data_IF_160463627087
#
_entry.id   IF_160463627087
#
_cell.length_a   1.000
_cell.length_b   1.000
_cell.length_c   1.000
_cell.angle_alpha   90.00
_cell.angle_beta   90.00
_cell.angle_gamma   90.00
#
_symmetry.space_group_name_H-M   'P 1'
#
loop_
_entity.id
_entity.type
_entity.pdbx_description
1 polymer ?
#
# COMPACT_ATOMS: atom_id res chain seq x y z
N UNK A 1 1.51 6.65 -22.52
CA UNK A 1 0.96 7.20 -21.24
C UNK A 1 2.19 7.10 -20.30
N UNK A 2 2.56 8.02 -20.08
CA UNK A 2 3.76 7.44 -19.12
C UNK A 2 2.90 7.00 -17.11
N UNK A 3 2.93 5.92 -17.07
CA UNK A 3 2.53 5.96 -15.59
C UNK A 3 2.96 6.78 -14.95
N UNK A 4 2.51 7.50 -14.17
CA UNK A 4 3.13 8.48 -12.66
C UNK A 4 2.72 7.67 -11.61
N UNK A 5 3.96 7.26 -11.05
CA UNK A 5 3.85 7.15 -9.33
C UNK A 5 3.90 8.50 -8.38
N UNK A 6 3.11 8.34 -7.80
CA UNK A 6 3.73 9.23 -6.56
C UNK A 6 3.68 8.48 -4.72
N UNK A 7 4.28 9.06 -4.18
CA UNK A 7 4.94 8.34 -2.93
C UNK A 7 4.08 8.81 -1.54
N UNK A 8 3.85 7.41 -0.72
CA UNK A 8 2.88 7.98 0.44
C UNK A 8 3.79 8.13 1.42
N UNK A 9 4.15 8.45 2.31
CA UNK A 9 5.04 8.69 3.55
C UNK A 9 5.19 7.33 4.72
N UNK A 10 6.06 6.67 4.64
CA UNK A 10 5.99 5.50 5.67
C UNK A 10 5.32 6.10 7.06
N UNK A 11 6.41 7.22 7.41
CA UNK A 11 6.35 7.59 8.54
C UNK A 11 4.77 8.45 9.22
N UNK A 12 3.53 8.18 8.17
CA UNK A 12 2.50 8.44 8.31
C UNK A 12 2.11 7.56 8.67
N UNK A 13 1.40 6.28 7.65
CA UNK A 13 1.27 5.02 7.72
C UNK A 13 1.83 3.64 8.32
N UNK A 14 2.85 3.71 8.70
CA UNK A 14 3.45 2.60 9.45
C UNK A 14 3.29 2.43 10.76
N UNK A 15 2.48 1.90 12.06
CA UNK A 15 2.35 1.94 12.63
C UNK A 15 3.57 1.84 13.92
N UNK A 16 3.70 2.76 14.59
CA UNK A 16 4.58 3.46 16.07
C UNK A 16 3.70 2.68 16.94
N UNK A 17 4.75 2.16 18.04
CA UNK A 17 4.48 0.99 19.21
C UNK A 17 3.26 1.95 19.90
N UNK A 18 2.40 2.48 20.43
CA UNK A 18 1.64 2.57 21.34
C UNK A 18 0.54 2.38 22.12
N UNK A 19 0.55 2.65 23.36
CA UNK A 19 -0.66 2.34 23.85
C UNK A 19 -1.93 2.70 23.76
N UNK A 20 -2.63 2.48 22.76
CA UNK A 20 -3.91 3.82 22.22
C UNK A 20 -4.67 2.27 21.26
N UNK A 21 -6.32 2.67 21.45
CA UNK A 21 -7.11 2.55 20.56
C UNK A 21 -6.79 2.03 19.23
N UNK A 22 -6.31 0.70 19.38
CA UNK A 22 -5.82 0.23 17.68
C UNK A 22 -7.15 0.97 16.47
N UNK A 23 -8.56 0.74 17.03
CA UNK A 23 -8.88 1.22 15.85
C UNK A 23 -9.18 2.67 15.48
N UNK A 24 -8.90 3.23 16.67
CA UNK A 24 -8.61 4.87 16.04
C UNK A 24 -7.78 5.51 15.59
N UNK A 25 -6.60 4.75 16.03
CA UNK A 25 -5.06 4.74 15.60
C UNK A 25 -4.84 4.09 13.59
N UNK A 26 -5.64 3.04 13.58
CA UNK A 26 -5.92 2.76 12.14
C UNK A 26 -6.73 3.64 11.33
N UNK A 27 -8.23 3.96 11.78
CA UNK A 27 -8.84 5.20 11.16
C UNK A 27 -7.63 6.75 10.76
N UNK A 28 -7.04 6.78 11.41
CA UNK A 28 -5.88 8.26 11.53
C UNK A 28 -5.09 7.99 10.77
N UNK A 29 -4.85 7.11 10.10
CA UNK A 29 -3.72 6.64 9.41
C UNK A 29 -4.43 6.93 8.01
N UNK A 30 -5.95 6.16 8.15
CA UNK A 30 -6.44 5.61 7.21
C UNK A 30 -6.97 6.66 6.40
N UNK A 31 -7.09 8.03 7.27
CA UNK A 31 -7.69 9.21 6.44
C UNK A 31 -6.73 10.14 6.21
N UNK A 32 -5.19 10.21 6.48
CA UNK A 32 -4.20 10.56 5.89
C UNK A 32 -4.04 9.61 4.23
N UNK A 33 -3.91 8.65 4.24
CA UNK A 33 -4.47 8.10 2.91
C UNK A 33 -5.35 8.81 1.84
N UNK A 34 -6.51 8.57 1.96
CA UNK A 34 -7.63 9.28 2.00
C UNK A 34 -7.18 10.38 1.30
N UNK A 35 -6.35 11.37 2.13
CA UNK A 35 -6.51 12.69 1.90
C UNK A 35 -5.01 12.92 0.33
N UNK A 36 -4.48 12.14 0.64
CA UNK A 36 -3.50 11.88 -0.86
C UNK A 36 -3.99 11.18 -1.87
N UNK A 37 -5.12 10.18 -1.71
CA UNK A 37 -5.70 9.76 -3.00
C UNK A 37 -6.22 10.87 -3.44
N UNK A 38 -7.36 11.69 -2.29
CA UNK A 38 -7.94 12.77 -3.19
C UNK A 38 -7.12 13.76 -4.01
N UNK A 39 -6.31 14.36 -3.37
CA UNK A 39 -5.68 15.70 -4.03
C UNK A 39 -4.58 14.91 -5.24
N UNK A 40 -4.31 13.78 -5.16
CA UNK A 40 -3.55 13.44 -6.43
C UNK A 40 -4.43 13.34 -8.00
N UNK A 41 -3.53 13.67 -9.05
CA UNK A 41 -4.69 13.48 -10.24
C UNK A 41 -4.72 12.31 -10.14
N UNK A 42 -5.83 11.97 -11.40
CA UNK A 42 -6.72 10.69 -12.16
C UNK A 42 -5.79 9.89 -12.31
N UNK A 43 -5.97 8.82 -11.89
CA UNK A 43 -5.05 7.44 -12.41
C UNK A 43 -3.72 7.34 -12.10
N UNK A 44 -3.35 7.87 -11.01
CA UNK A 44 -1.60 8.22 -10.87
C UNK A 44 -1.50 6.73 -9.25
N UNK A 45 -0.65 6.11 -9.96
CA UNK A 45 -0.56 5.02 -8.79
C UNK A 45 0.17 5.65 -7.59
N UNK A 46 0.14 4.63 -6.26
CA UNK A 46 0.70 5.26 -5.19
C UNK A 46 1.94 4.40 -4.83
N UNK A 47 3.03 4.78 -4.63
CA UNK A 47 4.09 3.35 -3.89
C UNK A 47 3.67 3.94 -2.26
N UNK A 48 3.41 3.04 -1.70
CA UNK A 48 3.23 3.19 0.16
C UNK A 48 4.38 2.23 0.35
N UNK A 49 5.72 2.26 0.77
CA UNK A 49 6.41 1.63 1.94
C UNK A 49 5.93 1.86 3.27
N UNK A 50 6.23 0.72 4.03
CA UNK A 50 5.63 0.79 5.27
C UNK A 50 6.17 -0.47 6.14
N UNK A 51 6.36 0.18 7.67
CA UNK A 51 7.21 -0.59 8.28
C UNK A 51 6.67 -1.40 9.22
N UNK A 52 6.22 -2.48 9.46
CA UNK A 52 5.24 -3.78 10.33
C UNK A 52 6.73 -3.82 11.77
N UNK A 53 6.72 -3.27 12.26
CA UNK A 53 7.60 -3.76 13.87
C UNK A 53 9.00 -4.25 13.19
N UNK A 54 9.49 -3.22 12.19
CA UNK A 54 10.94 -3.52 12.17
C UNK A 54 11.04 -4.13 10.75
N UNK A 55 10.00 -4.86 10.33
CA UNK A 55 9.98 -4.60 8.82
C UNK A 55 9.18 -4.33 7.57
N UNK A 56 10.24 -4.22 6.63
CA UNK A 56 9.87 -3.32 5.47
C UNK A 56 9.38 -3.46 4.79
N UNK A 57 7.96 -3.40 4.38
CA UNK A 57 7.07 -4.04 3.09
C UNK A 57 6.88 -2.82 1.91
N UNK A 58 6.63 -3.31 0.99
CA UNK A 58 6.24 -2.12 0.05
C UNK A 58 4.81 -2.12 -0.86
N UNK A 59 3.61 -1.81 -0.80
CA UNK A 59 2.47 -1.56 -1.26
C UNK A 59 2.67 -0.88 -2.43
N UNK A 60 1.81 -0.87 -3.67
CA UNK A 60 1.34 -0.52 -4.67
C UNK A 60 -0.28 -0.46 -4.65
N UNK A 61 -0.51 0.67 -4.94
CA UNK A 61 -2.12 1.37 -4.71
C UNK A 61 -2.92 1.72 -6.02
N UNK A 62 -3.65 1.25 -6.97
CA UNK A 62 -4.29 1.40 -7.75
C UNK A 62 -6.02 1.76 -6.99
N UNK A 63 -5.93 3.11 -6.76
CA UNK A 63 -7.50 3.38 -5.93
C UNK A 63 -8.69 3.21 -6.99
N UNK A 64 -8.20 3.65 -8.56
CA UNK A 64 -9.49 3.55 -9.45
C UNK A 64 -9.89 2.55 -10.03
N UNK A 65 -8.70 1.15 -10.39
CA UNK A 65 -8.78 -0.10 -10.54
C UNK A 65 -9.01 -1.40 -9.19
N UNK A 66 -9.28 -0.92 -8.06
CA UNK A 66 -9.52 -1.46 -7.27
C UNK A 66 -8.23 -2.33 -6.68
N UNK A 67 -6.92 -1.81 -7.54
CA UNK A 67 -6.17 -2.75 -7.16
C UNK A 67 -5.10 -2.72 -5.94
N UNK A 68 -4.51 -3.80 -5.07
CA UNK A 68 -3.54 -3.54 -3.89
C UNK A 68 -2.41 -4.53 -4.58
N UNK A 69 -1.37 -4.32 -4.65
CA UNK A 69 -0.14 -5.17 -4.55
C UNK A 69 0.43 -4.99 -3.53
N UNK A 70 0.90 -6.15 -2.84
CA UNK A 70 1.28 -6.25 -1.91
C UNK A 70 2.92 -6.76 -1.52
N UNK A 71 4.17 -6.40 -1.56
CA UNK A 71 4.92 -7.01 -1.77
C UNK A 71 6.10 -7.14 -0.63
N UNK A 72 6.28 -8.66 -0.01
CA UNK A 72 7.24 -8.24 1.25
C UNK A 72 8.34 -9.83 0.73
N UNK A 73 9.32 -9.02 1.09
CA UNK A 73 10.90 -9.14 0.91
C UNK A 73 10.50 -10.85 1.75
N UNK A 74 10.04 -11.25 2.82
CA UNK A 74 9.77 -12.42 3.33
C UNK A 74 8.47 -13.23 2.93
N UNK A 75 8.29 -12.81 2.44
CA UNK A 75 7.34 -13.32 1.39
C UNK A 75 5.48 -13.76 2.59
N UNK A 76 5.46 -13.23 3.79
CA UNK A 76 4.48 -13.15 4.36
C UNK A 76 3.57 -12.92 3.59
N UNK A 77 1.86 -13.30 4.50
CA UNK A 77 1.06 -12.62 4.18
C UNK A 77 1.05 -11.69 5.06
N UNK A 78 -0.18 -10.37 4.47
CA UNK A 78 -0.33 -9.36 5.05
C UNK A 78 -0.63 -9.40 6.57
N UNK A 79 -0.17 -8.80 7.81
CA UNK A 79 -0.35 -8.72 8.77
C UNK A 79 -1.70 -7.91 9.22
N UNK A 80 -2.53 -7.77 10.10
CA UNK A 80 -4.10 -6.96 10.26
C UNK A 80 -4.26 -5.94 10.42
N UNK A 81 -3.37 -5.22 10.99
CA UNK A 81 -3.04 -3.99 11.13
C UNK A 81 -3.28 -3.14 9.59
N UNK A 82 -2.29 -3.81 8.91
CA UNK A 82 -2.21 -3.22 7.80
C UNK A 82 -3.41 -3.85 6.78
N UNK A 83 -3.96 -4.95 6.52
CA UNK A 83 -5.16 -5.31 6.13
C UNK A 83 -6.35 -4.68 6.60
N UNK A 84 -6.44 -3.97 7.79
CA UNK A 84 -7.78 -2.71 8.14
C UNK A 84 -7.40 -1.80 8.12
N UNK A 85 -5.95 -1.34 7.63
CA UNK A 85 -5.38 0.48 7.12
C UNK A 85 -5.71 0.16 5.44
N UNK A 86 -5.42 -0.97 5.04
CA UNK A 86 -6.08 -0.53 3.09
C UNK A 86 -6.91 -0.56 3.34
N UNK A 87 -8.36 -1.56 3.95
CA UNK A 87 -9.52 -1.71 3.71
C UNK A 87 -10.14 -0.32 4.32
N UNK A 88 -9.95 0.04 5.16
CA UNK A 88 -10.56 0.83 5.91
C UNK A 88 -10.76 2.57 4.90
N UNK A 89 -8.91 2.82 4.98
CA UNK A 89 -8.58 4.07 3.36
C UNK A 89 -9.47 3.83 2.27
N UNK A 90 -9.41 2.68 1.43
CA UNK A 90 -9.88 2.44 0.54
C UNK A 90 -11.44 2.29 0.24
N UNK A 91 -12.01 1.78 1.14
CA UNK A 91 -13.48 1.69 1.45
C UNK A 91 -14.31 3.41 1.47
N UNK A 92 -13.45 4.41 2.45
CA UNK A 92 -13.64 6.07 2.47
C UNK A 92 -13.52 6.29 1.11
N UNK A 93 -12.94 6.12 0.32
CA UNK A 93 -11.97 6.57 -1.02
C UNK A 93 -13.30 5.97 -1.77
N UNK A 94 -13.97 4.71 -1.91
CA UNK A 94 -15.03 4.42 -2.86
C UNK A 94 -16.72 5.14 -2.37
N UNK A 95 -16.28 5.06 -0.74
CA UNK A 95 -17.75 6.36 -0.58
C UNK A 95 -17.53 7.29 -1.06
N UNK A 96 -16.28 8.01 -1.38
CA UNK A 96 -16.37 9.18 -1.51
C UNK A 96 -16.48 9.75 -2.94
N UNK A 97 -15.76 8.67 -3.79
CA UNK A 97 -16.16 8.78 -5.55
C UNK A 97 -17.43 8.54 -6.06
N UNK A 98 -18.11 7.44 -5.34
CA UNK A 98 -18.80 6.68 -5.68
C UNK A 98 -20.51 6.95 -5.26
N UNK A 99 -20.18 8.32 -5.12
CA UNK A 99 -21.44 9.53 -4.49
C UNK A 99 -22.30 8.63 -3.30
N UNK A 100 -21.21 8.41 -2.26
CA UNK A 100 -21.84 7.64 -0.91
C UNK A 100 -22.11 6.26 -1.34
N UNK A 101 -22.12 5.35 -2.23
CA UNK A 101 -22.21 4.29 -2.19
C UNK A 101 -21.31 3.10 -1.76
N UNK A 102 -21.66 2.92 -0.31
CA UNK A 102 -21.12 1.61 0.85
C UNK A 102 -20.71 0.80 0.57
N UNK A 103 -19.65 0.67 -0.16
CA UNK A 103 -19.10 -1.40 -0.32
C UNK A 103 -17.84 -1.73 1.17
N UNK A 104 -18.71 -2.64 1.38
CA UNK A 104 -17.45 -3.04 2.18
C UNK A 104 -16.57 -4.56 1.85
N UNK A 105 -15.39 -3.76 1.25
CA UNK A 105 -14.50 -4.96 0.65
C UNK A 105 -14.32 -6.10 1.92
N UNK A 106 -13.68 -7.13 1.35
CA UNK A 106 -12.72 -7.90 1.66
C UNK A 106 -11.14 -7.59 1.56
N UNK A 107 -10.51 -7.93 2.79
CA UNK A 107 -8.93 -7.47 2.43
C UNK A 107 -8.66 -8.88 1.20
N UNK A 108 -9.00 -10.09 1.24
CA UNK A 108 -8.67 -11.37 1.04
C UNK A 108 -8.92 -10.94 -0.90
N UNK A 109 -10.13 -10.16 -1.24
CA UNK A 109 -10.32 -9.78 -2.48
C UNK A 109 -9.61 -8.50 -3.27
N UNK A 110 -9.10 -7.76 -2.17
CA UNK A 110 -8.37 -6.18 -2.53
C UNK A 110 -7.09 -6.00 -2.08
N UNK A 111 -6.55 -7.23 -2.27
CA UNK A 111 -5.02 -7.11 -1.83
C UNK A 111 -4.52 -8.51 -2.12
N UNK A 112 -3.67 -8.16 -3.42
CA UNK A 112 -3.07 -9.29 -4.04
C UNK A 112 -1.47 -9.41 -3.86
N UNK A 113 -1.20 -10.79 -2.96
CA UNK A 113 0.12 -11.03 -2.59
C UNK A 113 0.84 -11.04 -3.97
N UNK A 114 2.04 -10.25 -4.36
CA UNK A 114 2.76 -10.41 -5.60
C UNK A 114 4.03 -11.19 -4.95
N UNK A 115 4.19 -12.23 -6.21
CA UNK A 115 5.64 -13.26 -5.93
C UNK A 115 6.65 -11.83 -6.14
N UNK A 116 7.73 -11.83 -5.54
CA UNK A 116 9.03 -11.34 -5.69
C UNK A 116 10.22 -11.86 -5.27
N UNK A 117 11.41 -11.17 -5.34
CA UNK A 117 12.66 -11.49 -4.59
C UNK A 117 12.74 -12.31 -3.17
N UNK A 118 13.08 -12.78 -2.46
CA UNK A 118 12.84 -13.62 -0.97
C UNK A 118 14.15 -13.21 -0.83
N UNK A 119 14.05 -12.26 0.85
CA UNK A 119 15.51 -12.23 1.29
C UNK A 119 15.82 -13.31 1.89
N UNK A 120 16.96 -13.19 2.41
CA UNK A 120 17.93 -14.72 2.68
C UNK A 120 17.88 -14.51 4.70
N UNK A 121 18.25 -13.06 4.65
CA UNK A 121 18.79 -12.44 6.17
C UNK A 121 17.69 -11.66 6.91
N UNK A 122 18.03 -10.88 8.16
CA UNK A 122 16.44 -10.34 8.61
C UNK A 122 16.33 -9.16 8.20
N UNK A 123 17.14 -8.40 8.21
CA UNK A 123 17.71 -6.94 7.76
C UNK A 123 17.27 -6.27 6.52
N UNK A 124 17.36 -7.28 5.66
CA UNK A 124 17.59 -6.37 4.00
C UNK A 124 16.59 -6.03 3.70
N UNK A 125 15.22 -6.10 4.41
CA UNK A 125 14.22 -6.13 3.70
C UNK A 125 13.75 -4.43 3.15
N UNK A 126 14.68 -3.48 4.14
CA UNK A 126 14.69 -1.53 3.36
C UNK A 126 15.07 -1.77 1.92
N UNK A 127 16.44 -2.60 1.73
CA UNK A 127 16.97 -2.77 0.67
C UNK A 127 16.19 -3.26 -0.73
N UNK A 128 15.47 -4.41 0.09
CA UNK A 128 14.99 -4.94 -1.29
C UNK A 128 13.38 -3.77 -1.43
N UNK A 129 12.53 -3.93 -0.61
CA UNK A 129 11.63 -2.37 -0.88
C UNK A 129 12.14 -1.33 -1.79
N UNK A 130 13.45 -0.91 -2.01
CA UNK A 130 13.79 0.32 -2.50
C UNK A 130 14.40 -0.49 -4.00
N UNK A 131 15.13 -1.67 -3.73
CA UNK A 131 14.97 -2.22 -5.03
C UNK A 131 13.52 -2.30 -6.22
N UNK A 132 12.41 -2.96 -4.95
CA UNK A 132 11.06 -2.84 -5.54
C UNK A 132 10.61 -1.95 -6.11
N UNK A 133 10.63 -0.72 -5.65
CA UNK A 133 10.34 0.83 -5.80
C UNK A 133 11.60 0.96 -7.70
N UNK A 134 12.26 0.78 -7.37
CA UNK A 134 12.97 1.01 -9.03
C UNK A 134 12.72 0.11 -9.34
N UNK A 135 12.72 -1.50 -10.01
CA UNK A 135 11.84 -1.81 -10.46
C UNK A 135 10.81 -1.42 -11.21
N UNK A 136 9.63 -1.35 -10.31
CA UNK A 136 8.65 -0.80 -10.92
C UNK A 136 8.46 0.32 -11.43
N UNK A 137 9.48 1.40 -10.98
CA UNK A 137 9.44 2.90 -11.93
C UNK A 137 10.24 3.12 -13.01
N UNK A 138 11.68 2.27 -12.91
CA UNK A 138 12.64 1.86 -14.35
C UNK A 138 11.70 1.11 -15.47
N UNK A 139 10.85 -0.04 -15.08
CA UNK A 139 10.77 -1.05 -16.29
C UNK A 139 9.18 -0.05 -17.01
N UNK A 140 8.83 0.96 -16.34
CA UNK A 140 7.81 1.90 -17.49
C UNK A 140 8.55 2.16 -18.57
N UNK A 141 9.55 2.27 -19.24
CA UNK A 141 10.36 2.66 -20.29
C UNK A 141 10.49 0.72 -21.21
N UNK A 142 9.67 -0.01 -20.73
CA UNK A 142 9.96 -1.68 -21.46
C UNK A 142 9.42 -2.59 -20.69
N UNK A 143 7.83 -2.70 -20.12
CA UNK A 143 7.80 -4.14 -20.35
C UNK A 143 7.15 -5.19 -21.08
N UNK A 144 8.17 -5.57 -21.97
CA UNK A 144 7.81 -6.46 -22.56
C UNK A 144 8.39 -8.15 -21.81
N UNK A 145 8.25 -7.88 -20.44
CA UNK A 145 8.71 -9.13 -19.81
C UNK A 145 8.06 -9.13 -18.43
N UNK A 146 6.91 -9.95 -18.45
CA UNK A 146 5.87 -10.58 -17.45
C UNK A 146 4.83 -11.62 -18.15
#
# INVERSE_FOLDING_TARGET
MDQRFEFISPVLVSPVQQNVDRAAYVRERAEYILQILRDAPKRNRFLMPYNSSQHWILTVIDPWDDLVLYFNPLGNQPGDDFKDLITTALNDWKLLVGNGIRQQRNWQTLIDTVRCPIQEGYVECGYFVLAFIREITFTVDGLDVL
#
